data_IF_856753360670
#
_entry.id   IF_856753360670
#
_cell.length_a   1.000
_cell.length_b   1.000
_cell.length_c   1.000
_cell.angle_alpha   90.00
_cell.angle_beta   90.00
_cell.angle_gamma   90.00
#
_symmetry.space_group_name_H-M   'P 1'
#
loop_
_entity.id
_entity.type
_entity.pdbx_description
1 polymer ?
#
# COMPACT_ATOMS: atom_id res chain seq x y z
N UNK A 1 22.75 -67.44 7.37
CA UNK A 1 24.16 -67.25 7.63
C UNK A 1 24.46 -66.05 8.15
N UNK A 2 24.75 -65.57 9.88
CA UNK A 2 25.99 -66.09 10.62
C UNK A 2 26.57 -65.04 10.64
N UNK A 3 26.36 -64.78 11.83
CA UNK A 3 27.43 -64.22 13.24
C UNK A 3 28.53 -63.30 12.88
N UNK A 4 28.92 -62.68 14.01
CA UNK A 4 28.75 -62.66 15.59
C UNK A 4 29.39 -60.91 16.25
N UNK A 5 28.39 -60.91 17.11
CA UNK A 5 29.20 -60.12 18.52
C UNK A 5 30.51 -59.93 18.42
N UNK A 6 30.95 -58.62 19.00
CA UNK A 6 31.89 -58.86 20.58
C UNK A 6 31.55 -57.41 21.14
N UNK A 7 31.24 -57.48 22.31
CA UNK A 7 31.13 -56.93 23.44
C UNK A 7 32.42 -56.81 24.01
N UNK A 8 33.01 -55.52 24.27
CA UNK A 8 33.84 -54.98 26.01
C UNK A 8 33.41 -53.73 26.38
N UNK A 9 33.46 -54.16 27.45
CA UNK A 9 33.00 -53.42 28.74
C UNK A 9 34.31 -52.97 29.92
N UNK A 10 33.77 -51.74 30.69
CA UNK A 10 34.65 -51.37 31.70
C UNK A 10 35.76 -50.63 31.65
N UNK A 11 36.27 -49.40 33.00
CA UNK A 11 35.99 -49.20 34.03
C UNK A 11 35.71 -47.20 34.15
N UNK A 12 35.47 -47.45 34.49
CA UNK A 12 35.05 -46.47 36.22
C UNK A 12 36.50 -46.06 36.83
N UNK A 13 36.83 -44.85 37.18
CA UNK A 13 37.39 -44.61 38.86
C UNK A 13 37.09 -42.61 39.07
N UNK A 14 36.67 -42.59 39.94
CA UNK A 14 36.08 -41.35 40.52
C UNK A 14 37.21 -40.94 41.46
N UNK A 15 37.40 -39.46 41.12
CA UNK A 15 37.83 -39.07 42.40
C UNK A 15 37.62 -37.20 42.98
N UNK A 16 36.81 -36.84 43.82
CA UNK A 16 36.59 -35.87 44.28
C UNK A 16 37.86 -35.44 45.71
N UNK A 17 38.56 -35.01 46.62
CA UNK A 17 37.84 -33.64 46.44
C UNK A 17 38.41 -32.30 46.50
N UNK A 18 38.44 -31.04 46.96
CA UNK A 18 38.61 -30.52 47.67
C UNK A 18 38.67 -28.73 47.68
N UNK A 19 37.80 -28.16 49.31
CA UNK A 19 37.34 -26.57 48.97
C UNK A 19 38.60 -25.90 49.55
N UNK A 20 38.99 -24.70 48.86
CA UNK A 20 39.12 -23.66 49.75
C UNK A 20 39.27 -22.17 49.08
N UNK A 21 38.77 -21.80 50.61
CA UNK A 21 37.67 -20.40 51.16
C UNK A 21 39.21 -19.47 51.04
N UNK A 22 39.39 -18.20 50.37
CA UNK A 22 40.23 -17.28 50.58
C UNK A 22 39.97 -15.85 50.16
N UNK A 23 39.97 -15.27 51.17
CA UNK A 23 39.14 -13.57 51.16
C UNK A 23 40.24 -12.72 50.84
N UNK A 24 39.22 -11.64 50.59
CA UNK A 24 39.56 -10.06 50.57
C UNK A 24 41.13 -9.52 49.77
N UNK A 25 40.49 -8.19 49.11
CA UNK A 25 41.52 -7.53 48.63
C UNK A 25 41.21 -6.62 47.73
N UNK A 26 40.65 -5.15 48.31
CA UNK A 26 40.82 -4.18 48.02
C UNK A 26 41.50 -3.34 47.35
N UNK A 27 41.47 -2.68 45.73
CA UNK A 27 42.25 -1.48 45.56
C UNK A 27 40.75 -0.85 44.77
N UNK A 28 41.05 0.44 44.72
CA UNK A 28 39.72 0.86 43.99
C UNK A 28 40.43 1.41 42.82
N UNK A 29 39.77 1.88 41.38
CA UNK A 29 40.22 2.88 40.60
C UNK A 29 39.55 2.90 39.51
N UNK A 30 38.38 3.66 39.00
CA UNK A 30 38.40 3.68 37.24
C UNK A 30 37.00 4.15 37.06
N UNK A 31 36.21 4.89 37.37
CA UNK A 31 34.93 5.00 37.08
C UNK A 31 35.15 5.50 35.58
N UNK A 32 34.93 4.58 34.70
CA UNK A 32 34.13 4.80 33.54
C UNK A 32 32.80 5.28 33.06
N UNK A 33 32.24 5.93 33.54
CA UNK A 33 30.70 6.12 33.14
C UNK A 33 30.72 6.16 32.18
N UNK A 34 30.35 5.11 31.75
CA UNK A 34 29.69 4.37 30.39
C UNK A 34 28.36 4.62 30.43
N UNK A 35 27.73 5.63 29.38
CA UNK A 35 26.52 6.38 29.19
C UNK A 35 25.57 5.79 29.44
N UNK A 36 24.43 5.48 30.03
CA UNK A 36 23.08 4.29 30.07
C UNK A 36 22.48 4.75 28.77
N UNK A 37 22.96 4.04 27.51
CA UNK A 37 22.43 3.56 25.95
C UNK A 37 21.76 2.40 26.69
N UNK A 38 21.17 2.03 26.82
CA UNK A 38 19.81 0.57 26.76
C UNK A 38 19.95 0.34 25.14
N UNK A 39 20.53 -1.08 24.98
CA UNK A 39 21.04 -1.45 23.85
C UNK A 39 19.42 -1.67 23.04
N UNK A 40 19.39 -1.24 22.17
CA UNK A 40 17.42 -1.46 21.02
C UNK A 40 17.44 -3.16 21.47
N UNK A 41 16.03 -3.48 21.44
CA UNK A 41 15.68 -4.94 21.47
C UNK A 41 15.51 -4.59 19.74
N UNK A 42 15.69 -6.04 19.80
CA UNK A 42 15.54 -6.52 18.32
C UNK A 42 14.78 -8.00 18.35
N UNK A 43 14.00 -8.04 16.76
CA UNK A 43 13.34 -9.00 16.90
C UNK A 43 13.94 -9.46 14.88
N UNK A 44 13.30 -10.49 14.89
CA UNK A 44 13.77 -11.41 13.41
C UNK A 44 13.32 -10.39 12.04
N UNK A 45 14.39 -10.66 11.36
CA UNK A 45 15.07 -9.31 10.61
C UNK A 45 15.61 -8.27 10.73
N UNK A 46 16.22 -8.32 12.32
CA UNK A 46 16.86 -7.02 12.51
C UNK A 46 18.32 -7.56 13.43
N UNK A 47 19.60 -7.22 13.12
CA UNK A 47 20.77 -7.37 13.42
C UNK A 47 21.10 -6.09 13.67
N UNK A 48 22.45 -6.06 14.45
CA UNK A 48 23.40 -4.98 14.51
C UNK A 48 23.92 -3.93 13.19
N UNK A 49 23.54 -4.48 12.40
CA UNK A 49 24.10 -3.69 10.68
C UNK A 49 22.57 -3.77 9.91
N UNK A 50 21.65 -4.62 10.20
CA UNK A 50 20.76 -4.52 9.14
C UNK A 50 19.17 -4.55 9.65
N UNK A 51 18.50 -3.78 8.65
CA UNK A 51 17.10 -4.35 9.22
C UNK A 51 16.74 -4.87 7.82
N UNK A 52 16.02 -6.13 7.58
CA UNK A 52 15.32 -6.71 6.33
C UNK A 52 13.99 -6.36 6.23
N UNK A 53 13.25 -5.84 5.50
CA UNK A 53 11.88 -5.60 5.11
C UNK A 53 11.53 -6.59 3.60
N UNK A 54 10.36 -7.24 4.19
CA UNK A 54 9.90 -7.82 2.85
C UNK A 54 8.67 -7.29 1.54
N UNK A 55 9.14 -7.44 0.42
CA UNK A 55 7.77 -6.66 -0.98
C UNK A 55 6.93 -8.23 -1.36
N UNK A 56 6.12 -8.43 -0.98
CA UNK A 56 5.17 -9.10 -1.85
C UNK A 56 4.51 -8.44 -2.91
N UNK A 57 4.53 -8.40 -3.68
CA UNK A 57 4.12 -7.72 -4.63
C UNK A 57 3.79 -8.65 -6.39
N UNK A 58 3.18 -7.75 -7.35
CA UNK A 58 2.75 -8.13 -8.42
C UNK A 58 3.54 -7.50 -9.74
N UNK A 59 4.07 -8.83 -10.63
CA UNK A 59 5.30 -8.12 -11.27
C UNK A 59 4.71 -9.07 -12.74
N UNK A 60 3.94 -10.05 -12.28
CA UNK A 60 3.99 -10.60 -13.76
C UNK A 60 2.13 -10.86 -13.82
N UNK A 61 1.26 -10.56 -13.09
CA UNK A 61 -0.19 -10.19 -12.63
C UNK A 61 -0.79 -8.99 -13.48
N UNK A 62 -1.77 -8.88 -13.22
CA UNK A 62 -2.94 -7.74 -13.50
C UNK A 62 -2.53 -6.00 -12.98
N UNK A 63 -1.81 -6.49 -11.89
CA UNK A 63 -1.38 -4.72 -11.73
C UNK A 63 -0.11 -4.57 -11.96
N UNK A 64 1.01 -5.93 -12.57
CA UNK A 64 2.51 -5.57 -13.12
C UNK A 64 3.16 -4.31 -13.64
N UNK A 65 2.05 -3.62 -14.52
CA UNK A 65 2.61 -2.20 -14.87
C UNK A 65 2.82 -1.19 -13.98
N UNK A 66 2.02 -1.00 -12.86
CA UNK A 66 2.32 -0.65 -11.52
C UNK A 66 2.96 -0.85 -10.93
N UNK A 67 3.01 -2.00 -10.47
CA UNK A 67 4.03 -2.88 -9.38
C UNK A 67 5.44 -2.35 -9.58
N UNK A 68 5.86 -2.62 -10.75
CA UNK A 68 7.10 -2.89 -11.10
C UNK A 68 7.99 -1.74 -10.99
N UNK A 69 7.44 -0.53 -11.36
CA UNK A 69 8.01 0.95 -10.97
C UNK A 69 7.38 1.28 -9.70
N UNK A 70 6.99 1.21 -8.75
CA UNK A 70 6.51 1.19 -7.50
C UNK A 70 7.91 0.36 -6.31
N UNK A 71 7.90 -0.68 -6.64
CA UNK A 71 9.05 -1.62 -6.07
C UNK A 71 10.30 -1.14 -6.53
N UNK A 72 10.50 -0.47 -7.71
CA UNK A 72 11.77 0.22 -8.20
C UNK A 72 11.71 1.64 -6.82
N UNK A 73 10.66 2.16 -7.16
CA UNK A 73 10.63 3.32 -6.25
C UNK A 73 10.69 3.44 -4.31
N UNK A 74 10.59 1.73 -3.83
CA UNK A 74 10.86 1.52 -2.97
C UNK A 74 12.33 1.51 -2.66
N UNK A 75 13.17 0.75 -3.48
CA UNK A 75 14.42 0.44 -3.41
C UNK A 75 14.92 1.70 -3.83
N UNK A 76 14.80 2.79 -4.50
CA UNK A 76 15.23 3.87 -4.97
C UNK A 76 15.46 4.73 -3.47
N UNK A 77 14.18 4.98 -2.74
CA UNK A 77 14.27 5.46 -1.53
C UNK A 77 15.21 4.54 -0.42
N UNK A 78 15.30 3.34 -0.14
CA UNK A 78 16.60 2.59 0.39
C UNK A 78 17.70 2.87 0.42
N UNK A 79 17.76 2.61 -0.92
CA UNK A 79 19.30 3.47 -1.14
C UNK A 79 19.62 4.65 -1.18
N UNK A 80 19.05 5.31 -1.24
CA UNK A 80 19.11 6.64 -0.83
C UNK A 80 19.33 7.30 0.87
N UNK A 81 18.48 6.27 1.55
CA UNK A 81 18.84 6.50 3.04
C UNK A 81 20.21 5.43 3.31
N UNK A 82 20.34 4.24 2.81
CA UNK A 82 20.92 3.91 3.24
C UNK A 82 22.83 4.21 2.94
N UNK A 83 22.66 5.38 1.70
CA UNK A 83 23.74 6.22 1.23
C UNK A 83 23.88 7.64 2.72
N UNK A 84 23.03 7.52 3.13
CA UNK A 84 22.63 8.21 4.66
C UNK A 84 23.23 8.13 6.13
N UNK A 85 23.49 6.79 6.14
CA UNK A 85 23.90 6.00 6.97
C UNK A 85 22.24 4.95 7.62
N UNK A 86 21.50 4.58 6.91
CA UNK A 86 19.92 4.21 6.97
C UNK A 86 19.25 4.17 8.17
N UNK A 87 18.41 3.44 9.22
CA UNK A 87 17.83 3.58 9.81
C UNK A 87 18.67 3.23 11.43
N UNK A 88 18.73 3.82 12.22
CA UNK A 88 19.67 3.88 13.45
C UNK A 88 21.00 3.10 13.19
N UNK A 89 21.34 3.23 12.51
CA UNK A 89 23.14 3.20 11.59
C UNK A 89 22.67 1.57 11.62
N UNK A 90 21.33 1.55 10.85
CA UNK A 90 21.06 -0.26 9.85
C UNK A 90 21.17 0.20 8.67
N UNK A 91 21.76 -0.68 7.79
CA UNK A 91 21.33 -0.51 6.53
C UNK A 91 20.02 -1.17 6.22
N UNK A 92 18.72 -0.64 5.96
CA UNK A 92 17.87 -1.65 5.06
C UNK A 92 17.98 -2.45 3.88
N UNK A 93 17.64 -3.64 3.88
CA UNK A 93 17.12 -4.65 2.60
C UNK A 93 16.19 -5.09 2.51
N UNK A 94 15.61 -5.23 1.02
CA UNK A 94 14.48 -5.65 0.88
C UNK A 94 15.16 -6.86 0.34
N UNK A 95 13.72 -7.87 0.60
CA UNK A 95 13.39 -9.06 0.10
C UNK A 95 12.52 -9.13 -0.99
N UNK A 96 12.19 -9.10 -2.35
CA UNK A 96 11.15 -8.91 -3.33
C UNK A 96 10.58 -10.46 -3.44
N UNK A 97 9.44 -10.67 -3.56
CA UNK A 97 8.95 -11.64 -4.41
C UNK A 97 7.64 -11.71 -5.05
N UNK A 98 7.57 -11.86 -6.49
CA UNK A 98 6.62 -11.78 -7.46
C UNK A 98 5.61 -13.12 -7.15
N UNK A 99 4.05 -12.51 -6.35
CA UNK A 99 3.17 -13.42 -6.57
C UNK A 99 1.61 -13.32 -7.70
N UNK A 100 2.00 -12.55 -8.49
CA UNK A 100 1.32 -12.90 -9.97
C UNK A 100 0.05 -12.43 -9.57
N UNK A 101 -0.43 -11.84 -8.15
CA UNK A 101 -1.40 -11.57 -8.04
C UNK A 101 -2.46 -12.48 -7.49
N UNK A 102 -1.84 -13.69 -7.14
CA UNK A 102 -2.43 -14.62 -6.85
C UNK A 102 -2.18 -15.23 -5.26
N UNK A 103 -3.21 -14.96 -4.54
CA UNK A 103 -3.23 -15.45 -3.06
C UNK A 103 -2.82 -16.55 -2.25
N UNK A 104 -3.07 -17.63 -2.97
CA UNK A 104 -2.07 -18.94 -2.55
C UNK A 104 -0.40 -19.05 -2.81
N UNK A 105 -0.23 -18.20 -4.13
CA UNK A 105 1.04 -18.31 -4.42
C UNK A 105 2.14 -17.30 -3.23
N UNK A 106 1.53 -16.38 -3.06
CA UNK A 106 1.77 -15.48 -1.68
C UNK A 106 1.62 -15.51 -0.63
N UNK A 107 0.75 -16.52 -0.04
CA UNK A 107 0.89 -17.74 1.09
C UNK A 107 2.23 -18.36 0.95
N UNK A 108 2.82 -19.06 0.29
CA UNK A 108 3.79 -19.75 0.40
C UNK A 108 5.02 -18.51 0.31
N UNK A 109 4.98 -17.97 -0.41
CA UNK A 109 6.41 -16.95 -0.56
C UNK A 109 6.01 -16.11 0.64
N UNK A 110 5.29 -15.70 1.56
CA UNK A 110 5.00 -15.16 2.96
C UNK A 110 5.95 -16.29 3.88
N UNK A 111 5.08 -17.31 3.93
CA UNK A 111 5.87 -18.55 5.20
C UNK A 111 7.56 -18.46 4.78
N UNK A 112 8.25 -18.29 3.49
CA UNK A 112 9.40 -18.41 3.03
C UNK A 112 10.14 -17.31 3.94
N UNK A 113 9.83 -16.32 3.46
CA UNK A 113 10.32 -14.83 3.89
C UNK A 113 10.03 -14.09 5.47
N UNK A 114 8.66 -14.76 5.68
CA UNK A 114 8.80 -14.09 7.46
C UNK A 114 9.43 -14.47 8.17
N UNK A 115 10.46 -15.46 8.66
CA UNK A 115 11.18 -15.97 9.70
C UNK A 115 12.71 -14.76 9.57
N UNK A 116 12.58 -14.34 8.25
CA UNK A 116 14.00 -12.93 7.63
C UNK A 116 13.57 -11.89 7.92
N UNK A 117 12.31 -11.13 7.72
CA UNK A 117 11.82 -10.02 8.09
C UNK A 117 11.23 -9.52 9.01
N UNK A 118 11.58 -7.97 8.77
CA UNK A 118 11.26 -7.01 10.69
C UNK A 118 9.99 -6.62 10.30
N UNK A 119 9.57 -6.15 8.84
CA UNK A 119 7.79 -6.13 8.50
C UNK A 119 7.86 -6.39 6.87
N UNK A 120 6.37 -6.35 6.24
CA UNK A 120 6.16 -5.77 4.70
C UNK A 120 6.57 -4.59 4.52
N UNK A 121 7.81 -3.70 3.81
CA UNK A 121 7.70 -2.63 2.95
C UNK A 121 6.58 -2.46 2.12
N UNK A 122 6.38 -3.40 0.95
CA UNK A 122 5.46 -3.67 0.29
C UNK A 122 4.60 -4.96 0.57
N UNK A 123 3.23 -4.68 0.78
CA UNK A 123 1.96 -5.84 0.54
C UNK A 123 0.84 -5.54 -0.68
N UNK A 124 1.10 -5.90 -1.48
CA UNK A 124 0.26 -5.57 -2.97
C UNK A 124 -1.52 -6.72 -2.80
N UNK A 125 -2.04 -5.88 -2.91
CA UNK A 125 -3.36 -6.57 -3.89
C UNK A 125 -4.27 -6.68 -2.29
N UNK A 126 -5.75 -6.37 -2.31
CA UNK A 126 -6.34 -6.75 -1.50
C UNK A 126 -6.74 -8.01 -1.20
N UNK A 127 -7.18 -8.60 -2.23
CA UNK A 127 -7.50 -10.30 -2.35
C UNK A 127 -5.84 -11.07 -1.22
N UNK A 128 -4.78 -10.66 -1.69
CA UNK A 128 -3.71 -10.91 -0.93
C UNK A 128 -3.52 -10.66 0.19
N UNK A 129 -4.20 -9.30 0.79
CA UNK A 129 -3.72 -9.26 2.17
C UNK A 129 -4.82 -9.85 2.84
N UNK A 130 -5.75 -9.96 2.54
CA UNK A 130 -7.02 -10.60 3.23
C UNK A 130 -6.78 -12.30 3.45
N UNK A 131 -6.19 -12.90 2.17
CA UNK A 131 -6.02 -14.44 2.53
C UNK A 131 -4.51 -14.24 3.55
N UNK A 132 -3.78 -13.63 3.97
CA UNK A 132 -2.45 -13.58 4.65
C UNK A 132 -3.17 -12.98 6.01
N UNK A 133 -4.07 -12.12 6.29
CA UNK A 133 -4.53 -11.37 7.79
C UNK A 133 -4.54 -12.40 8.53
N UNK A 134 -5.06 -13.70 9.31
CA UNK A 134 -4.46 -14.40 10.22
C UNK A 134 -3.19 -14.80 10.69
N UNK A 135 -2.47 -14.71 9.56
CA UNK A 135 -0.74 -15.51 9.64
C UNK A 135 -0.40 -13.78 10.19
N UNK A 136 -0.61 -12.91 9.11
CA UNK A 136 0.19 -11.39 9.94
C UNK A 136 0.02 -10.86 11.42
N UNK A 137 -1.43 -11.67 11.31
CA UNK A 137 -1.95 -10.98 12.77
C UNK A 137 -1.19 -11.74 14.02
N UNK A 138 -0.91 -13.12 14.00
CA UNK A 138 0.21 -14.37 14.64
C UNK A 138 1.28 -13.88 14.64
N UNK A 139 2.10 -13.22 13.48
CA UNK A 139 3.32 -12.75 13.77
C UNK A 139 3.44 -11.42 13.96
N UNK A 140 2.33 -10.61 14.07
CA UNK A 140 2.79 -8.98 14.60
C UNK A 140 3.25 -8.23 13.66
N UNK A 141 3.24 -8.55 11.97
CA UNK A 141 3.97 -7.95 10.88
C UNK A 141 3.36 -7.09 10.16
N UNK A 142 4.03 -5.95 11.15
CA UNK A 142 3.35 -4.96 10.26
C UNK A 142 3.81 -5.16 8.68
N UNK A 143 2.67 -4.04 8.07
CA UNK A 143 1.76 -4.54 6.80
C UNK A 143 1.70 -3.40 5.87
N UNK A 144 2.69 -2.76 5.13
CA UNK A 144 2.31 -1.55 4.39
C UNK A 144 1.54 -1.98 3.18
N UNK A 145 0.44 -1.67 2.83
CA UNK A 145 0.23 -2.01 1.85
C UNK A 145 -0.17 -1.15 0.63
N UNK A 146 -0.19 -1.91 -0.39
CA UNK A 146 0.06 -1.17 -1.63
C UNK A 146 -1.66 -1.73 -2.19
N UNK A 147 -2.58 -1.58 -1.42
CA UNK A 147 -3.99 -1.66 -1.12
C UNK A 147 -4.66 -0.77 -0.49
N UNK A 148 -6.12 -0.66 -0.47
CA UNK A 148 -6.56 0.88 0.65
C UNK A 148 -8.34 -0.28 0.63
N UNK A 149 -8.62 -1.36 1.33
CA UNK A 149 -10.20 -1.89 1.46
C UNK A 149 -10.31 -1.14 2.92
N UNK A 150 -11.13 -0.78 3.06
CA UNK A 150 -11.94 -0.25 3.99
C UNK A 150 -11.86 -1.40 5.17
N UNK A 151 -12.29 -2.36 4.50
CA UNK A 151 -12.68 -3.74 5.77
C UNK A 151 -11.18 -4.05 6.55
N UNK A 152 -10.09 -3.39 5.62
CA UNK A 152 -8.62 -3.94 6.90
C UNK A 152 -8.10 -3.32 7.96
N UNK A 153 -9.01 -1.75 7.96
CA UNK A 153 -8.57 -0.59 8.67
C UNK A 153 -8.52 -0.94 10.11
N UNK A 154 -9.40 -1.85 11.04
CA UNK A 154 -9.37 -2.46 12.02
C UNK A 154 -8.14 -3.27 12.66
N UNK A 155 -7.15 -3.35 11.95
CA UNK A 155 -5.86 -4.15 12.39
C UNK A 155 -4.60 -3.46 12.55
N UNK A 156 -4.49 -3.42 13.88
CA UNK A 156 -3.35 -2.29 14.10
C UNK A 156 -2.15 -2.74 13.47
N UNK A 157 -1.81 -3.56 13.04
CA UNK A 157 -0.73 -3.54 12.18
C UNK A 157 -0.56 -3.42 10.48
N UNK A 158 -1.60 -3.46 10.15
CA UNK A 158 -1.81 -2.65 8.75
C UNK A 158 -1.39 -1.33 8.27
N UNK A 159 -1.23 -0.55 7.64
CA UNK A 159 -0.49 0.45 7.46
C UNK A 159 -1.13 0.64 5.81
N UNK A 160 -2.24 1.65 5.80
CA UNK A 160 -2.96 2.07 4.03
C UNK A 160 -2.04 3.64 4.15
N UNK A 161 -1.04 3.58 2.81
CA UNK A 161 -0.61 5.12 3.29
C UNK A 161 -1.67 5.80 1.78
N UNK A 162 -2.37 6.52 2.57
CA UNK A 162 -3.64 7.52 1.54
C UNK A 162 -5.15 7.03 2.07
N UNK A 163 -6.21 7.80 1.60
CA UNK A 163 -7.63 6.91 1.76
C UNK A 163 -7.68 5.67 1.14
N UNK A 164 -8.88 5.55 1.48
CA UNK A 164 -8.93 4.06 1.47
C UNK A 164 -10.36 3.94 0.25
N UNK A 165 -10.47 2.99 -0.38
CA UNK A 165 -11.40 3.00 -1.78
C UNK A 165 -12.82 3.49 -1.37
N UNK A 166 -13.18 3.50 -0.66
CA UNK A 166 -14.56 4.20 -0.23
C UNK A 166 -14.66 5.82 -0.30
N UNK A 167 -13.67 6.37 0.77
CA UNK A 167 -13.49 7.43 0.47
C UNK A 167 -13.08 8.30 -0.84
N UNK A 168 -12.51 7.31 -1.59
CA UNK A 168 -12.08 7.98 -3.01
C UNK A 168 -13.04 7.61 -3.50
N UNK A 169 -13.99 7.27 -3.85
CA UNK A 169 -15.16 7.31 -4.24
C UNK A 169 -15.99 7.89 -4.23
N UNK A 170 -16.32 8.43 -2.69
CA UNK A 170 -17.54 9.23 -1.77
C UNK A 170 -16.59 10.88 -2.79
N UNK A 171 -15.63 11.04 -2.18
CA UNK A 171 -14.63 12.25 -2.70
C UNK A 171 -15.10 12.36 -4.51
N UNK A 172 -15.02 11.35 -5.20
CA UNK A 172 -15.02 11.71 -6.61
C UNK A 172 -16.01 12.03 -7.40
N UNK A 173 -17.48 11.32 -6.38
CA UNK A 173 -18.80 11.02 -6.90
C UNK A 173 -19.15 13.09 -6.62
N UNK A 174 -18.69 13.50 -5.28
CA UNK A 174 -18.93 14.50 -4.90
C UNK A 174 -17.96 15.75 -5.51
N UNK A 175 -17.29 15.64 -6.12
CA UNK A 175 -16.40 16.38 -6.81
C UNK A 175 -17.19 16.51 -8.31
N UNK A 176 -17.30 15.32 -8.80
CA UNK A 176 -18.18 15.64 -10.26
C UNK A 176 -19.64 16.37 -9.88
N UNK A 177 -20.57 16.48 -8.82
CA UNK A 177 -21.78 17.23 -8.30
C UNK A 177 -20.86 18.45 -7.96
N UNK A 178 -20.23 18.53 -7.56
CA UNK A 178 -20.03 20.03 -7.27
C UNK A 178 -19.61 21.33 -8.44
N UNK A 179 -18.97 20.25 -9.73
CA UNK A 179 -19.09 20.37 -10.84
C UNK A 179 -20.07 20.60 -11.68
N UNK A 180 -21.60 19.74 -11.46
CA UNK A 180 -22.74 20.11 -12.11
C UNK A 180 -22.70 19.61 -13.19
N UNK A 181 -21.77 17.80 -13.12
CA UNK A 181 -21.89 17.23 -13.92
C UNK A 181 -22.88 15.82 -13.48
N UNK A 182 -23.23 15.74 -12.06
CA UNK A 182 -24.20 14.78 -11.97
C UNK A 182 -24.97 15.67 -10.83
N UNK A 183 -25.83 15.17 -10.35
CA UNK A 183 -26.92 16.17 -9.25
C UNK A 183 -27.71 14.87 -8.10
N UNK A 184 -27.75 15.24 -7.49
CA UNK A 184 -29.15 14.29 -6.42
C UNK A 184 -30.37 13.96 -7.20
N UNK A 185 -30.79 11.57 -6.98
CA UNK A 185 -31.25 11.71 -7.75
C UNK A 185 -30.63 10.56 -8.95
N UNK A 186 -29.59 11.10 -9.12
CA UNK A 186 -29.04 10.40 -10.49
C UNK A 186 -28.95 9.15 -10.49
N UNK A 187 -28.83 8.23 -11.57
CA UNK A 187 -28.16 6.62 -11.48
C UNK A 187 -26.94 6.64 -11.71
N UNK A 188 -26.08 6.09 -11.11
CA UNK A 188 -24.55 5.66 -10.96
C UNK A 188 -23.93 4.52 -11.59
N UNK A 189 -23.76 3.95 -12.47
CA UNK A 189 -23.26 2.98 -13.35
C UNK A 189 -21.82 3.10 -11.80
N UNK A 190 -21.77 1.50 -11.59
CA UNK A 190 -20.45 1.15 -10.98
C UNK A 190 -20.01 -0.31 -11.25
N UNK A 191 -18.92 -0.48 -12.18
CA UNK A 191 -17.82 -1.43 -12.47
C UNK A 191 -16.97 -1.62 -11.40
N UNK A 192 -17.04 -2.60 -11.26
CA UNK A 192 -16.25 -3.37 -10.46
C UNK A 192 -15.64 -4.71 -9.94
N UNK A 193 -14.11 -5.18 -9.46
CA UNK A 193 -14.09 -6.54 -9.57
C UNK A 193 -14.93 -6.90 -8.31
N UNK A 194 -14.88 -8.37 -8.58
CA UNK A 194 -15.39 -9.45 -7.33
C UNK A 194 -14.11 -9.14 -6.50
N UNK A 195 -14.46 -8.98 -5.32
CA UNK A 195 -13.67 -9.38 -4.02
C UNK A 195 -13.33 -7.88 -3.24
N UNK A 196 -12.38 -7.56 -2.06
CA UNK A 196 -12.02 -6.55 -1.25
C UNK A 196 -11.92 -5.17 -2.18
N UNK A 197 -11.08 -4.85 -2.97
CA UNK A 197 -10.74 -4.07 -3.87
C UNK A 197 -11.80 -3.16 -4.73
N UNK A 198 -12.88 -4.23 -5.17
CA UNK A 198 -13.84 -3.77 -6.20
C UNK A 198 -15.33 -3.59 -5.02
N UNK A 199 -15.51 -4.25 -4.53
CA UNK A 199 -15.90 -4.20 -3.41
C UNK A 199 -16.07 -2.45 -2.20
N UNK A 200 -14.98 -2.85 -1.67
CA UNK A 200 -14.53 -1.55 -1.01
C UNK A 200 -15.17 -0.47 -2.07
N UNK A 201 -14.74 0.13 -3.44
CA UNK A 201 -14.55 0.73 -3.91
C UNK A 201 -16.45 1.61 -3.94
N UNK A 202 -17.62 0.12 -4.09
CA UNK A 202 -18.42 -0.02 -4.48
C UNK A 202 -19.49 0.73 -3.00
N UNK A 203 -19.20 0.10 -1.98
CA UNK A 203 -19.35 0.66 -0.91
C UNK A 203 -19.68 2.38 -0.86
N UNK A 204 -18.25 2.41 -0.99
CA UNK A 204 -18.23 4.70 -1.57
C UNK A 204 -19.35 4.78 -2.00
N UNK A 205 -19.49 4.44 -3.31
CA UNK A 205 -20.55 4.59 -4.30
C UNK A 205 -21.96 4.33 -3.74
N UNK A 206 -22.35 3.62 -2.94
CA UNK A 206 -23.73 3.35 -2.51
C UNK A 206 -23.81 4.14 -1.63
N UNK A 207 -22.77 4.71 -0.29
CA UNK A 207 -23.18 5.77 0.59
C UNK A 207 -23.51 6.64 -0.18
N UNK A 208 -22.52 7.22 -0.82
CA UNK A 208 -22.84 8.14 -1.58
C UNK A 208 -24.23 8.47 -2.44
N UNK A 209 -24.42 7.61 -2.84
CA UNK A 209 -25.63 7.48 -3.87
C UNK A 209 -26.74 7.48 -2.45
N UNK A 210 -27.10 6.89 -1.25
CA UNK A 210 -27.45 7.41 -0.21
C UNK A 210 -28.06 8.23 0.50
N UNK A 211 -26.95 9.51 0.14
CA UNK A 211 -27.00 10.65 0.51
C UNK A 211 -27.44 11.47 -0.36
N UNK A 212 -27.34 11.39 -1.52
CA UNK A 212 -28.10 12.20 -2.41
C UNK A 212 -29.13 11.39 -2.73
N UNK A 213 -30.23 10.50 -2.48
CA UNK A 213 -30.98 10.21 -2.89
C UNK A 213 -30.84 9.19 -4.43
N UNK A 214 -29.82 9.30 -4.65
CA UNK A 214 -29.35 8.73 -5.90
C UNK A 214 -29.60 7.06 -5.91
N UNK A 215 -29.07 6.02 -7.00
CA UNK A 215 -29.40 4.67 -7.19
C UNK A 215 -28.23 4.09 -7.60
N UNK A 216 -27.79 3.07 -7.40
CA UNK A 216 -26.40 2.71 -8.29
C UNK A 216 -26.89 1.43 -8.87
N UNK A 217 -26.20 1.18 -10.44
CA UNK A 217 -26.45 0.07 -11.17
C UNK A 217 -24.92 -0.99 -11.13
N UNK A 218 -25.11 -1.77 -10.52
CA UNK A 218 -23.59 -2.78 -10.30
C UNK A 218 -23.33 -3.26 -11.37
N UNK A 219 -22.27 -3.63 -12.05
CA UNK A 219 -21.54 -4.43 -12.98
C UNK A 219 -20.54 -5.06 -12.25
N UNK A 220 -20.71 -6.20 -11.66
CA UNK A 220 -19.46 -7.33 -10.83
C UNK A 220 -18.56 -7.82 -12.43
N UNK A 221 -17.37 -7.55 -12.15
CA UNK A 221 -16.67 -8.92 -12.97
C UNK A 221 -15.51 -9.56 -12.22
N UNK A 222 -14.58 -10.15 -13.12
CA UNK A 222 -13.27 -10.91 -12.35
C UNK A 222 -12.20 -9.65 -13.26
N UNK A 223 -11.28 -10.09 -12.49
CA UNK A 223 -10.22 -9.48 -12.83
C UNK A 223 -9.46 -9.93 -13.87
N UNK A 224 -9.92 -10.91 -14.76
CA UNK A 224 -9.56 -11.30 -16.10
C UNK A 224 -10.17 -10.61 -17.31
N UNK A 225 -11.40 -10.02 -17.37
CA UNK A 225 -12.20 -9.77 -17.81
C UNK A 225 -11.96 -8.63 -18.31
N UNK A 226 -11.59 -8.74 -19.83
CA UNK A 226 -11.29 -7.27 -20.63
C UNK A 226 -12.08 -6.55 -21.30
N UNK A 227 -13.38 -7.17 -21.97
CA UNK A 227 -14.29 -6.18 -22.83
C UNK A 227 -15.60 -6.55 -21.86
N UNK A 228 -15.95 -4.70 -21.88
CA UNK A 228 -17.13 -4.30 -21.00
C UNK A 228 -18.14 -4.16 -21.85
N UNK A 229 -18.33 -4.84 -23.12
CA UNK A 229 -18.96 -4.24 -24.17
C UNK A 229 -20.73 -4.45 -23.29
N UNK A 230 -20.89 -5.60 -22.75
CA UNK A 230 -22.07 -6.33 -21.64
C UNK A 230 -22.65 -4.96 -20.62
N UNK A 231 -21.43 -4.73 -20.22
CA UNK A 231 -21.54 -3.98 -18.56
C UNK A 231 -21.57 -2.41 -19.47
N UNK A 232 -21.75 -1.87 -20.25
CA UNK A 232 -21.90 -0.36 -20.83
C UNK A 232 -22.76 -0.60 -21.53
N UNK A 233 -23.44 -1.58 -22.03
CA UNK A 233 -24.36 -1.54 -22.95
C UNK A 233 -26.07 -1.54 -21.88
N UNK A 234 -25.34 -2.61 -20.38
CA UNK A 234 -26.15 -2.12 -19.27
C UNK A 234 -26.58 -1.13 -18.67
N UNK A 235 -25.41 -0.51 -18.51
CA UNK A 235 -25.44 1.00 -17.95
C UNK A 235 -25.94 1.82 -18.73
N UNK A 236 -25.61 2.10 -20.31
CA UNK A 236 -27.15 2.75 -21.27
C UNK A 236 -28.10 2.76 -21.27
N UNK A 237 -28.69 1.30 -21.08
CA UNK A 237 -29.97 0.78 -20.87
C UNK A 237 -30.66 1.33 -19.62
N UNK A 238 -29.84 1.24 -18.76
CA UNK A 238 -30.28 1.77 -17.20
C UNK A 238 -30.48 3.59 -17.41
N UNK A 239 -29.85 4.23 -18.05
CA UNK A 239 -29.39 5.78 -18.22
C UNK A 239 -28.73 6.26 -17.18
N UNK A 240 -27.66 5.71 -16.88
CA UNK A 240 -26.65 6.27 -15.70
C UNK A 240 -26.43 7.41 -16.08
N UNK A 241 -25.81 8.50 -15.40
CA UNK A 241 -25.23 9.86 -15.34
C UNK A 241 -23.92 9.97 -15.18
N UNK A 242 -23.21 9.02 -14.45
CA UNK A 242 -21.67 8.96 -14.40
C UNK A 242 -21.23 7.05 -14.18
N UNK A 243 -20.11 6.91 -14.48
CA UNK A 243 -19.71 5.87 -14.18
C UNK A 243 -18.58 5.52 -13.22
N UNK A 244 -18.68 4.82 -12.11
CA UNK A 244 -17.62 4.55 -11.18
C UNK A 244 -16.96 3.50 -11.41
N UNK A 245 -15.32 3.26 -11.45
CA UNK A 245 -15.19 2.52 -11.69
C UNK A 245 -13.96 1.78 -10.82
N UNK A 246 -14.17 0.88 -10.66
CA UNK A 246 -13.06 0.01 -9.15
C UNK A 246 -12.19 -1.21 -9.79
N UNK A 247 -11.61 -1.15 -10.88
CA UNK A 247 -11.03 -2.38 -11.80
C UNK A 247 -9.40 -1.46 -11.55
N UNK A 248 -9.03 -2.72 -12.74
CA UNK A 248 -8.04 -2.02 -13.74
C UNK A 248 -7.67 -1.45 -14.60
N UNK A 249 -6.47 -0.99 -14.94
CA UNK A 249 -6.58 0.11 -16.47
C UNK A 249 -6.85 -0.42 -17.70
N UNK A 250 -6.99 -1.60 -18.27
CA UNK A 250 -7.62 -2.32 -18.99
C UNK A 250 -8.98 -2.24 -19.52
N UNK A 251 -9.63 -2.43 -18.06
CA UNK A 251 -11.15 -2.44 -18.13
C UNK A 251 -11.44 -0.88 -17.89
N UNK A 252 -10.87 0.35 -17.14
CA UNK A 252 -10.97 1.71 -17.58
C UNK A 252 -11.04 2.11 -18.81
N UNK A 253 -9.78 1.48 -20.07
CA UNK A 253 -9.84 2.06 -21.01
C UNK A 253 -11.06 1.36 -22.60
N UNK A 254 -11.45 0.08 -21.86
CA UNK A 254 -12.50 -0.73 -22.45
C UNK A 254 -13.68 -0.34 -22.00
N UNK A 255 -14.29 0.54 -20.76
CA UNK A 255 -15.65 0.90 -20.51
C UNK A 255 -15.49 2.48 -21.40
N UNK A 256 -14.42 3.30 -21.08
CA UNK A 256 -14.47 4.64 -21.44
C UNK A 256 -14.71 4.66 -23.21
N UNK A 257 -13.82 3.93 -24.04
CA UNK A 257 -13.89 3.43 -25.77
C UNK A 257 -15.10 2.90 -25.99
N UNK A 258 -15.70 1.92 -25.12
CA UNK A 258 -17.06 1.38 -25.36
C UNK A 258 -18.23 2.48 -25.41
N UNK A 259 -17.99 3.26 -24.22
CA UNK A 259 -18.90 4.41 -23.80
C UNK A 259 -19.07 4.94 -24.82
N UNK A 260 -18.10 5.73 -25.43
CA UNK A 260 -17.85 6.37 -26.17
C UNK A 260 -18.47 6.31 -27.74
N UNK A 261 -18.04 4.75 -28.43
CA UNK A 261 -18.59 4.19 -29.46
C UNK A 261 -19.78 4.26 -29.59
N UNK A 262 -20.51 3.66 -28.11
CA UNK A 262 -21.91 3.64 -27.94
C UNK A 262 -22.65 4.79 -27.81
N UNK A 263 -22.42 6.23 -27.48
CA UNK A 263 -22.63 7.56 -27.41
C UNK A 263 -22.89 7.61 -26.03
N UNK A 264 -22.61 7.10 -25.04
CA UNK A 264 -22.83 6.73 -23.37
C UNK A 264 -21.48 7.96 -23.32
N UNK A 265 -21.99 9.17 -23.36
CA UNK A 265 -20.87 10.53 -23.37
C UNK A 265 -21.27 11.10 -21.72
N UNK A 266 -21.26 10.45 -20.30
CA UNK A 266 -21.09 10.70 -19.21
C UNK A 266 -20.04 10.72 -18.75
N UNK A 267 -19.63 11.37 -17.07
CA UNK A 267 -18.11 11.54 -16.63
C UNK A 267 -17.81 9.71 -15.88
N UNK A 268 -16.51 9.60 -15.96
CA UNK A 268 -16.52 8.39 -15.76
C UNK A 268 -15.00 8.70 -14.61
N UNK A 269 -15.07 8.03 -13.49
CA UNK A 269 -14.27 8.51 -11.88
C UNK A 269 -13.99 6.87 -11.92
N UNK A 270 -12.48 6.93 -11.88
CA UNK A 270 -11.81 5.89 -11.27
C UNK A 270 -10.80 6.21 -9.90
N UNK A 271 -10.74 5.10 -8.80
CA UNK A 271 -10.11 5.51 -8.19
C UNK A 271 -8.33 5.09 -8.54
N UNK A 272 -7.31 4.52 -7.36
CA UNK A 272 -6.31 4.26 -7.11
C UNK A 272 -6.62 2.73 -6.99
N UNK A 273 -6.39 1.59 -8.02
CA UNK A 273 -5.36 2.04 -9.31
C UNK A 273 -5.68 1.72 -10.75
N UNK A 274 -6.85 2.38 -11.14
CA UNK A 274 -7.54 2.23 -12.06
C UNK A 274 -7.07 2.61 -13.48
N UNK A 275 -5.84 3.20 -13.33
CA UNK A 275 -4.99 4.28 -14.00
C UNK A 275 -3.70 3.91 -14.45
N UNK A 276 -2.88 3.31 -15.88
CA UNK A 276 -1.79 3.15 -16.09
C UNK A 276 -1.60 4.31 -17.32
N UNK A 277 -0.79 5.05 -17.53
CA UNK A 277 -0.41 5.75 -18.37
C UNK A 277 -0.50 4.94 -20.16
N UNK A 278 0.58 3.59 -20.11
CA UNK A 278 -0.11 2.42 -20.96
C UNK A 278 -1.34 2.64 -22.03
N UNK A 279 -2.29 3.23 -20.91
CA UNK A 279 -3.67 3.09 -21.73
C UNK A 279 -3.97 4.41 -22.66
N UNK A 280 -3.05 5.50 -22.61
CA UNK A 280 -3.18 6.42 -23.38
C UNK A 280 -2.40 6.59 -24.95
N UNK A 281 -2.00 5.18 -25.20
CA UNK A 281 -1.43 4.97 -26.18
C UNK A 281 -2.42 3.59 -27.01
N UNK A 282 -3.48 3.89 -26.76
CA UNK A 282 -5.00 2.74 -26.98
C UNK A 282 -5.79 3.86 -27.80
N UNK A 283 -6.99 3.18 -28.64
CA UNK A 283 -8.08 3.85 -29.54
C UNK A 283 -8.77 4.32 -28.37
N UNK A 284 -8.67 3.86 -26.57
CA UNK A 284 -9.60 4.95 -25.79
C UNK A 284 -9.27 6.19 -25.82
N UNK A 285 -7.85 6.34 -25.75
CA UNK A 285 -7.15 7.82 -25.41
C UNK A 285 -8.16 9.08 -25.43
N UNK A 286 -8.69 9.16 -26.72
CA UNK A 286 -9.57 10.41 -26.69
C UNK A 286 -10.78 10.49 -25.72
N UNK A 287 -11.32 9.19 -25.34
CA UNK A 287 -12.64 9.59 -24.94
C UNK A 287 -11.96 9.32 -23.08
N UNK A 288 -10.97 8.53 -23.02
CA UNK A 288 -10.40 8.68 -21.32
C UNK A 288 -9.90 10.41 -21.43
N UNK A 289 -9.50 10.97 -22.44
CA UNK A 289 -8.95 12.44 -22.03
C UNK A 289 -10.75 13.29 -22.16
N UNK A 290 -11.14 13.08 -22.81
CA UNK A 290 -12.48 14.31 -22.07
C UNK A 290 -13.65 13.26 -21.32
N UNK A 291 -13.66 12.18 -21.23
CA UNK A 291 -14.52 11.97 -20.06
C UNK A 291 -13.87 11.02 -18.21
N UNK A 292 -12.69 10.79 -18.45
CA UNK A 292 -12.08 10.34 -17.23
C UNK A 292 -11.81 11.29 -16.30
N UNK A 293 -12.23 10.97 -15.33
CA UNK A 293 -11.26 11.42 -13.87
C UNK A 293 -10.55 10.67 -13.05
N UNK A 294 -9.52 10.50 -12.41
CA UNK A 294 -8.97 9.48 -11.16
C UNK A 294 -8.65 10.38 -10.07
N UNK A 295 -9.63 9.60 -8.93
CA UNK A 295 -9.22 10.67 -7.93
C UNK A 295 -9.21 9.01 -6.74
N UNK A 296 -7.81 9.86 -6.38
CA UNK A 296 -6.89 9.02 -5.49
C UNK A 296 -6.28 10.30 -4.54
N UNK A 297 -5.68 9.78 -3.74
CA UNK A 297 -4.48 10.02 -2.12
C UNK A 297 -2.79 9.96 -3.01
N UNK A 298 -2.52 9.51 -4.10
CA UNK A 298 -1.08 9.89 -4.56
C UNK A 298 -1.55 10.93 -5.96
N UNK A 299 0.03 11.71 -5.74
CA UNK A 299 0.15 12.69 -6.59
C UNK A 299 0.39 12.45 -8.36
N UNK A 300 -0.40 13.09 -9.01
CA UNK A 300 0.09 12.79 -10.51
C UNK A 300 0.97 13.45 -10.26
N UNK A 301 2.52 12.66 -11.86
CA UNK A 301 3.56 13.49 -12.09
C UNK A 301 3.75 14.72 -12.17
N UNK A 302 2.67 15.24 -12.55
CA UNK A 302 2.22 16.87 -13.37
C UNK A 302 2.17 17.74 -11.99
N UNK A 303 1.81 17.49 -10.66
CA UNK A 303 1.81 18.61 -9.50
C UNK A 303 2.90 19.11 -8.86
N UNK A 304 2.75 20.15 -9.05
CA UNK A 304 3.93 21.02 -8.83
C UNK A 304 4.20 21.25 -7.62
N UNK A 305 4.96 20.32 -6.68
CA UNK A 305 5.80 20.11 -5.65
C UNK A 305 6.99 19.55 -5.94
N UNK A 306 7.57 20.77 -4.45
CA UNK A 306 9.31 20.42 -4.77
C UNK A 306 9.50 18.81 -4.67
N UNK A 307 9.04 18.30 -3.92
CA UNK A 307 9.30 17.09 -3.50
C UNK A 307 8.78 15.75 -4.72
N UNK A 308 7.75 15.90 -5.31
CA UNK A 308 6.91 15.07 -6.30
C UNK A 308 7.83 15.43 -7.30
N UNK A 309 8.31 16.61 -7.59
CA UNK A 309 9.54 16.50 -8.76
C UNK A 309 10.86 16.11 -8.77
N UNK A 310 11.22 16.21 -7.67
CA UNK A 310 12.66 15.76 -7.01
C UNK A 310 12.40 14.25 -7.00
N UNK A 311 11.87 13.18 -6.85
CA UNK A 311 11.37 12.29 -6.57
C UNK A 311 11.04 11.55 -8.32
N UNK A 312 10.29 12.26 -8.87
CA UNK A 312 10.50 12.29 -10.51
C UNK A 312 11.44 11.98 -11.27
N UNK A 313 12.10 13.11 -10.94
CA UNK A 313 13.63 13.78 -11.93
C UNK A 313 14.14 12.25 -11.54
N UNK A 314 15.02 11.75 -9.98
CA UNK A 314 15.67 10.94 -9.61
C UNK A 314 15.22 9.99 -10.13
N UNK A 315 13.94 9.45 -10.10
CA UNK A 315 13.14 7.91 -10.52
C UNK A 315 13.49 7.85 -12.36
N UNK A 316 13.50 9.37 -13.26
CA UNK A 316 13.30 9.24 -14.22
C UNK A 316 14.94 8.87 -14.76
N UNK A 317 15.54 9.43 -14.27
CA UNK A 317 17.52 9.16 -14.56
C UNK A 317 18.03 8.07 -14.17
N UNK A 318 17.84 7.20 -13.07
CA UNK A 318 17.65 5.69 -12.75
C UNK A 318 16.93 5.08 -13.75
N UNK A 319 15.86 5.33 -14.14
CA UNK A 319 14.68 4.15 -14.62
C UNK A 319 14.01 4.49 -15.98
N UNK A 320 14.33 5.80 -16.70
CA UNK A 320 14.13 6.47 -17.96
C UNK A 320 12.43 6.76 -17.56
N UNK A 321 12.18 7.43 -18.53
CA UNK A 321 10.44 7.72 -19.16
C UNK A 321 9.30 7.19 -19.05
N UNK A 322 10.31 5.55 -19.49
CA UNK A 322 8.71 4.57 -19.68
C UNK A 322 8.19 4.03 -18.28
N UNK A 323 8.90 4.32 -17.11
CA UNK A 323 8.49 3.93 -16.04
C UNK A 323 7.81 5.01 -14.93
N UNK A 324 7.38 6.22 -16.13
CA UNK A 324 6.86 7.75 -15.13
C UNK A 324 5.50 7.29 -14.82
N UNK A 325 5.08 7.15 -13.85
CA UNK A 325 3.91 6.66 -13.40
C UNK A 325 3.53 6.92 -11.64
N UNK A 326 2.66 7.72 -11.82
CA UNK A 326 1.89 7.72 -10.24
C UNK A 326 2.51 6.63 -9.27
N UNK A 327 2.26 5.34 -9.06
CA UNK A 327 2.87 4.16 -8.51
C UNK A 327 4.42 4.52 -8.48
N UNK A 328 5.33 5.55 -8.98
CA UNK A 328 6.66 5.63 -7.91
C UNK A 328 6.23 6.70 -6.97
N UNK A 329 5.49 7.95 -7.02
CA UNK A 329 5.36 8.96 -6.51
C UNK A 329 4.56 7.53 -4.95
N UNK A 330 3.51 6.94 -4.78
CA UNK A 330 3.57 6.64 -3.96
C UNK A 330 4.70 5.37 -3.48
N UNK A 331 5.51 4.55 -4.43
CA UNK A 331 6.37 3.77 -3.96
C UNK A 331 7.34 4.53 -2.70
N UNK A 332 7.50 5.41 -3.72
CA UNK A 332 8.94 6.59 -2.53
C UNK A 332 7.98 6.86 -1.28
N UNK A 333 6.78 7.35 -1.02
CA UNK A 333 5.88 7.59 -0.46
C UNK A 333 6.13 6.67 1.25
N UNK A 334 5.60 5.19 0.39
CA UNK A 334 5.47 4.31 1.29
C UNK A 334 6.19 3.97 1.62
N UNK A 335 7.97 3.85 1.17
CA UNK A 335 9.15 3.84 1.82
C UNK A 335 9.65 4.79 2.86
N UNK A 336 9.23 6.33 2.69
CA UNK A 336 8.93 6.97 3.46
C UNK A 336 8.48 6.92 4.72
N UNK A 337 7.05 6.39 4.75
CA UNK A 337 6.28 6.19 5.91
C UNK A 337 6.85 5.24 6.61
N UNK A 338 7.13 3.70 5.84
CA UNK A 338 8.37 2.55 6.76
C UNK A 338 9.13 3.29 7.87
N UNK A 339 10.10 4.07 6.85
CA UNK A 339 11.36 4.78 7.88
C UNK A 339 11.10 5.77 9.26
N UNK A 340 9.62 6.30 8.52
CA UNK A 340 9.58 7.35 9.71
C UNK A 340 8.81 5.97 10.89
N UNK A 341 8.35 5.11 10.65
CA UNK A 341 7.78 3.94 11.16
C UNK A 341 9.26 3.53 12.26
N UNK A 342 10.15 2.90 11.61
CA UNK A 342 11.29 2.37 11.97
C UNK A 342 12.12 3.24 12.84
N UNK A 343 12.40 4.90 12.49
CA UNK A 343 13.12 5.86 13.09
C UNK A 343 11.83 5.87 14.59
N UNK A 344 11.07 5.95 14.84
CA UNK A 344 9.70 6.00 16.04
C UNK A 344 10.09 4.99 16.64
N UNK A 345 10.69 3.70 15.92
CA UNK A 345 10.46 2.54 16.97
C UNK A 345 11.85 2.77 17.02
N UNK A 346 13.56 2.89 16.54
CA UNK A 346 14.43 3.53 17.31
C UNK A 346 14.52 3.65 18.52
N UNK A 347 13.84 5.37 18.48
CA UNK A 347 13.72 6.00 19.75
C UNK A 347 13.35 5.67 20.62
N UNK A 348 12.33 5.08 20.17
CA UNK A 348 11.24 3.86 21.97
C UNK A 348 12.50 3.01 22.17
N UNK A 349 13.70 2.30 21.43
CA UNK A 349 14.52 1.67 21.72
C UNK A 349 14.04 -0.24 21.57
N UNK A 350 12.73 0.14 20.64
CA UNK A 350 12.51 -1.31 20.71
C UNK A 350 12.13 -1.95 19.06
N UNK A 351 13.21 -2.24 18.19
CA UNK A 351 12.97 -2.50 16.83
C UNK A 351 12.28 -4.28 16.65
N UNK A 352 11.27 -4.64 17.55
CA UNK A 352 10.71 -6.53 17.51
C UNK A 352 9.95 -5.81 17.01
N UNK A 353 9.16 -6.51 16.04
CA UNK A 353 7.57 -6.43 15.55
C UNK A 353 6.72 -5.97 16.11
N UNK A 354 6.24 -6.11 17.23
CA UNK A 354 5.25 -5.88 18.38
C UNK A 354 5.46 -3.69 18.83
N UNK A 355 7.56 -3.64 18.63
CA UNK A 355 7.75 -2.27 18.80
C UNK A 355 7.62 -1.60 17.56
N UNK A 356 7.80 -2.52 16.64
CA UNK A 356 7.58 -1.65 15.19
C UNK A 356 5.98 -1.05 14.89
N UNK A 357 5.08 -1.94 14.99
CA UNK A 357 3.79 -1.75 15.04
C UNK A 357 3.14 -0.74 16.39
N UNK A 358 4.08 -0.91 17.19
CA UNK A 358 3.22 0.37 18.72
C UNK A 358 3.86 1.80 18.21
N UNK A 359 4.94 1.72 17.54
CA UNK A 359 5.64 3.02 16.35
C UNK A 359 4.67 3.44 15.65
N UNK A 360 4.68 2.67 14.43
CA UNK A 360 3.52 3.01 13.77
C UNK A 360 2.43 3.85 13.99
N UNK A 361 1.83 3.23 15.35
CA UNK A 361 0.56 4.12 15.65
C UNK A 361 0.44 5.49 16.56
N UNK A 362 2.23 5.58 16.71
CA UNK A 362 2.36 7.18 17.53
C UNK A 362 2.47 8.07 16.52
N UNK A 363 2.82 8.15 14.99
CA UNK A 363 2.65 8.89 14.18
C UNK A 363 1.63 9.53 13.69
N UNK A 364 1.31 10.99 13.86
CA UNK A 364 0.32 11.89 13.42
C UNK A 364 1.54 12.62 12.31
N UNK A 365 0.55 13.30 11.56
CA UNK A 365 1.22 14.77 10.88
C UNK A 365 1.85 14.35 9.87
N UNK A 366 2.23 13.46 9.47
CA UNK A 366 3.29 12.76 8.58
C UNK A 366 3.08 13.67 6.91
N UNK A 367 4.04 14.49 6.74
CA UNK A 367 4.18 14.65 5.48
C UNK A 367 5.10 14.68 4.50
N UNK A 368 4.14 14.10 3.43
CA UNK A 368 5.25 13.31 2.17
C UNK A 368 5.56 14.07 1.12
N UNK A 369 5.23 15.81 1.61
CA UNK A 369 5.92 16.76 0.40
C UNK A 369 4.94 16.84 -0.69
N UNK A 370 3.80 16.51 -0.58
CA UNK A 370 2.68 16.26 -1.95
C UNK A 370 3.09 15.05 -2.43
N UNK A 371 3.52 13.60 -2.47
CA UNK A 371 3.11 12.33 -2.73
C UNK A 371 2.33 11.87 -2.76
N UNK A 372 1.36 12.07 -1.39
CA UNK A 372 0.17 12.11 -0.73
C UNK A 372 -0.06 13.10 -0.06
N UNK A 373 -1.75 12.84 -0.63
CA UNK A 373 -2.54 13.70 -0.44
C UNK A 373 -2.87 14.09 1.16
N UNK A 374 -2.57 15.28 1.70
CA UNK A 374 -2.77 15.74 3.10
C UNK A 374 -1.69 15.26 3.82
N UNK A 375 -1.47 15.75 5.41
CA UNK A 375 -1.18 15.11 6.32
C UNK A 375 -1.75 13.69 6.81
N UNK A 376 -0.81 12.50 7.19
CA UNK A 376 -0.94 11.38 7.13
C UNK A 376 -1.26 11.57 8.50
N UNK A 377 -2.60 10.32 9.36
CA UNK A 377 -2.69 9.99 11.22
C UNK A 377 -2.26 8.83 10.90
N UNK A 378 -1.15 8.26 12.04
CA UNK A 378 -1.56 6.40 11.96
C UNK A 378 -2.20 6.23 13.41
N UNK A 379 -2.61 7.13 13.83
CA UNK A 379 -2.98 6.90 15.59
C UNK A 379 -4.43 6.22 16.14
N UNK A 380 -5.20 6.28 14.79
CA UNK A 380 -6.65 6.45 14.67
C UNK A 380 -6.73 4.79 14.29
N UNK A 381 -6.81 3.66 14.72
CA UNK A 381 -7.19 2.85 13.80
C UNK A 381 -8.50 2.20 13.59
N UNK A 382 -8.66 1.98 12.28
CA UNK A 382 -10.07 1.89 11.61
C UNK A 382 -10.41 3.01 10.99
N UNK A 383 -9.07 3.86 10.79
CA UNK A 383 -9.40 5.01 9.80
C UNK A 383 -8.12 4.93 9.14
N UNK A 384 -8.32 5.15 7.65
CA UNK A 384 -7.96 5.66 6.82
C UNK A 384 -6.65 6.62 7.57
N UNK A 385 -5.65 6.62 6.86
CA UNK A 385 -3.92 7.64 6.84
C UNK A 385 -4.48 8.79 6.58
N UNK A 386 -5.51 9.02 5.80
CA UNK A 386 -6.14 10.52 5.16
C UNK A 386 -7.50 10.44 4.58
N UNK A 387 -8.52 11.05 4.83
CA UNK A 387 -9.71 11.54 3.28
C UNK A 387 -9.51 12.42 2.83
N UNK A 388 -8.34 12.59 2.38
CA UNK A 388 -8.14 13.79 1.60
C UNK A 388 -7.43 12.78 0.16
N UNK A 389 -7.68 13.29 -0.62
CA UNK A 389 -7.54 13.07 -2.47
C UNK A 389 -6.84 14.37 -3.31
N UNK A 390 -6.17 14.08 -4.47
CA UNK A 390 -6.01 14.70 -5.56
C UNK A 390 -7.30 14.16 -6.84
N UNK A 391 -7.15 15.26 -7.35
CA UNK A 391 -8.24 14.95 -8.74
C UNK A 391 -7.56 14.91 -9.96
N UNK A 392 -7.35 14.05 -10.49
CA UNK A 392 -6.36 14.43 -12.18
C UNK A 392 -7.24 13.62 -12.76
N UNK A 393 -6.88 14.17 -14.55
CA UNK A 393 -7.78 13.94 -15.90
C UNK A 393 -6.46 13.02 -16.71
N UNK A 394 -6.80 12.18 -17.14
CA UNK A 394 -6.46 11.44 -18.45
C UNK A 394 -5.44 12.41 -19.12
N UNK A 395 -4.31 12.82 -19.75
CA UNK A 395 -3.84 13.70 -20.85
C UNK A 395 -2.61 13.53 -21.53
N UNK A 396 -1.83 13.85 -22.31
CA UNK A 396 -0.85 13.42 -23.30
C UNK A 396 0.34 14.10 -22.26
N UNK A 397 0.86 13.98 -21.43
CA UNK A 397 1.76 14.13 -20.40
C UNK A 397 2.83 13.42 -19.66
N UNK A 398 3.38 13.84 -19.23
CA UNK A 398 4.46 12.49 -18.07
C UNK A 398 3.88 11.76 -17.35
N UNK A 399 3.72 10.52 -16.93
CA UNK A 399 2.73 10.05 -16.08
C UNK A 399 1.12 9.85 -16.25
N UNK A 400 0.99 10.75 -17.70
CA UNK A 400 -0.70 10.26 -18.41
C UNK A 400 -1.38 10.80 -17.34
N UNK A 401 -1.06 11.63 -16.70
CA UNK A 401 -1.95 12.20 -15.37
C UNK A 401 -2.09 13.56 -15.33
N UNK A 402 -2.91 14.72 -15.60
CA UNK A 402 -2.91 16.39 -15.50
C UNK A 402 -3.34 16.49 -14.24
N UNK A 403 -2.72 16.79 -13.42
CA UNK A 403 -3.17 17.06 -11.82
C UNK A 403 -3.99 18.38 -12.04
N UNK A 404 -4.99 18.13 -11.34
CA UNK A 404 -6.23 19.57 -10.99
C UNK A 404 -5.22 19.87 -9.88
N UNK A 405 -5.69 21.38 -9.61
CA UNK A 405 -5.36 22.01 -8.57
C UNK A 405 -6.65 21.86 -7.14
N UNK A 406 -5.06 21.90 -6.18
CA UNK A 406 -5.67 21.50 -4.80
C UNK A 406 -6.08 19.70 -4.09
N UNK A 407 -5.81 19.80 -3.26
CA UNK A 407 -7.00 18.58 -3.15
C UNK A 407 -8.13 18.62 -2.67
N UNK A 408 -9.09 17.52 -2.40
CA UNK A 408 -10.08 17.24 -2.00
C UNK A 408 -10.56 16.52 -1.09
N UNK A 409 -11.26 17.12 -0.14
CA UNK A 409 -12.39 16.66 1.11
C UNK A 409 -13.66 16.95 1.15
N UNK A 410 -14.70 15.75 0.59
CA UNK A 410 -16.04 16.59 0.57
C UNK A 410 -16.42 15.76 2.60
N UNK A 411 -17.99 17.14 2.19
CA UNK A 411 -18.39 16.67 4.16
C UNK A 411 -18.86 15.33 3.75
N UNK A 412 -19.21 14.96 2.87
CA UNK A 412 -19.59 13.11 2.89
C UNK A 412 -18.64 12.62 3.12
N UNK A 413 -17.16 12.61 2.35
CA UNK A 413 -16.58 11.83 3.01
C UNK A 413 -15.65 12.04 4.28
N UNK A 414 -15.67 13.73 4.83
CA UNK A 414 -15.27 13.83 6.54
C UNK A 414 -17.01 12.94 7.65
N UNK A 415 -17.98 12.65 6.86
CA UNK A 415 -18.76 12.35 8.21
C UNK A 415 -19.02 10.53 7.93
N UNK A 416 -18.21 10.19 6.93
CA UNK A 416 -18.30 8.82 6.19
C UNK A 416 -17.96 8.18 7.67
N UNK A 417 -18.69 6.70 8.31
CA UNK A 417 -18.13 6.46 9.22
C UNK A 417 -18.02 4.50 8.30
N UNK A 418 -16.40 3.93 9.11
CA UNK A 418 -16.32 2.88 8.82
C UNK A 418 -17.37 2.09 9.45
N UNK A 419 -17.92 0.93 8.96
CA UNK A 419 -18.43 -0.12 10.05
C UNK A 419 -17.18 -0.62 10.32
N UNK A 420 -16.87 -1.01 11.77
CA UNK A 420 -16.11 -2.20 12.01
C UNK A 420 -16.37 -3.77 11.68
N UNK A 421 -16.23 -3.78 10.78
CA UNK A 421 -15.77 -5.56 10.77
C UNK A 421 -15.96 -6.46 11.74
N UNK A 422 -16.92 -6.55 11.51
CA UNK A 422 -17.18 -7.92 12.69
C UNK A 422 -16.26 -9.09 12.86
#
# INVERSE_FOLDING_TARGET
>A
MSRLLRVFAISLILALPAAGCGSKGSSSSGGSSSGGGGSIKTGPGVTDKTITLGDLTDLSGVFAPLAGPLTKANQMFWDQQNGKGGVCGRTVNLIVKDHGYDPQKAVVQYRDISPKIAGLQQLLGSPITAALLPTLKSDRMISLLSAWPPSLLANDFVIEVGASYDIEQINALDYLKGKGMIKSGDKIGHVYFEGEYGEGGLAGTKYWASKNGSSVVEQKIQATDEDMTGQVAALKRAGVKAIAVTTGPKQLASIAGIAASQGLNVPIVGNNPTFDPAIMDSPAAKALTANAYIAGSISAWTLDKPQVKQVGDDFVSKNGKKDAKASVQFGYAQAEVMYNILKKACDNKDLTREGIVKASRQLSGVDTGGLIAGPLDYTKIGEPSTRTIYIARPDNVIGGLKQLPGTFESDTAKNYQFSASS
#
